data_IF_445467084067
#
_entry.id   IF_445467084067
#
_cell.length_a   1.000
_cell.length_b   1.000
_cell.length_c   1.000
_cell.angle_alpha   90.00
_cell.angle_beta   90.00
_cell.angle_gamma   90.00
#
_symmetry.space_group_name_H-M   'P 1'
#
loop_
_entity.id
_entity.type
_entity.pdbx_description
1 polymer ?
#
# COMPACT_ATOMS: atom_id res chain seq x y z
N UNK A 1 12.33 -16.05 0.54
CA UNK A 1 12.73 -15.61 -0.85
C UNK A 1 12.96 -14.11 -1.36
N UNK A 2 13.85 -14.32 -2.16
CA UNK A 2 14.43 -13.36 -2.78
C UNK A 2 13.93 -13.26 -4.31
N UNK A 3 12.66 -12.37 -4.24
CA UNK A 3 11.87 -12.52 -5.78
C UNK A 3 13.05 -11.90 -6.87
N UNK A 4 13.17 -11.84 -7.92
CA UNK A 4 13.28 -11.07 -9.23
C UNK A 4 12.24 -11.04 -9.84
N UNK A 5 11.67 -9.99 -10.46
CA UNK A 5 10.56 -9.50 -11.32
C UNK A 5 11.35 -9.27 -12.72
N UNK A 6 12.04 -10.89 -13.54
CA UNK A 6 12.77 -10.15 -14.52
C UNK A 6 11.43 -9.60 -15.64
N UNK A 7 11.68 -8.83 -16.22
CA UNK A 7 11.03 -8.18 -17.34
C UNK A 7 9.68 -7.70 -16.97
N UNK A 8 9.37 -6.63 -17.53
CA UNK A 8 8.22 -5.62 -17.73
C UNK A 8 7.59 -5.61 -19.27
N UNK A 9 6.96 -6.81 -19.33
CA UNK A 9 6.49 -7.13 -20.78
C UNK A 9 5.24 -6.56 -20.89
N UNK A 10 4.95 -5.83 -21.72
CA UNK A 10 3.50 -4.89 -22.01
C UNK A 10 3.48 -3.90 -21.40
N UNK A 11 4.36 -2.80 -20.77
CA UNK A 11 4.13 -1.46 -20.34
C UNK A 11 5.11 -0.62 -22.04
N UNK A 12 3.83 0.25 -22.32
CA UNK A 12 4.12 1.22 -23.58
C UNK A 12 5.25 1.77 -23.56
N UNK A 13 5.76 2.86 -21.98
CA UNK A 13 6.51 3.53 -22.30
C UNK A 13 8.11 2.27 -22.00
N UNK A 14 8.55 1.40 -21.59
CA UNK A 14 9.21 0.22 -22.04
C UNK A 14 9.74 -0.27 -23.35
N UNK A 15 8.82 -0.37 -24.08
CA UNK A 15 8.64 -1.05 -25.78
C UNK A 15 9.48 -0.03 -26.35
N UNK A 16 9.87 1.37 -26.40
CA UNK A 16 10.58 2.22 -27.12
C UNK A 16 12.02 2.10 -26.87
N UNK A 17 13.00 1.31 -27.63
CA UNK A 17 14.16 0.95 -27.72
C UNK A 17 15.32 1.59 -26.91
N UNK A 18 15.13 3.01 -27.45
CA UNK A 18 16.11 4.06 -26.48
C UNK A 18 16.02 4.45 -24.71
N UNK A 19 14.14 3.71 -24.72
CA UNK A 19 14.28 4.28 -23.09
C UNK A 19 14.00 2.73 -22.23
N UNK A 20 14.91 2.00 -22.74
CA UNK A 20 14.77 0.46 -22.03
C UNK A 20 16.16 0.40 -21.09
N UNK A 21 16.02 0.24 -20.01
CA UNK A 21 17.05 0.26 -18.97
C UNK A 21 18.75 -0.82 -19.40
N UNK A 22 19.29 -0.55 -19.87
CA UNK A 22 20.46 -1.43 -20.09
C UNK A 22 20.48 -2.73 -19.51
N UNK A 23 19.94 -4.05 -20.27
CA UNK A 23 20.00 -5.24 -19.52
C UNK A 23 21.73 -5.81 -19.83
N UNK A 24 22.44 -4.84 -18.80
CA UNK A 24 23.77 -5.74 -18.12
C UNK A 24 23.16 -6.30 -17.01
N UNK A 25 22.85 -6.68 -16.66
CA UNK A 25 23.41 -7.75 -15.00
C UNK A 25 24.44 -8.94 -15.75
N UNK A 26 25.69 -8.56 -16.23
CA UNK A 26 26.57 -9.22 -16.56
C UNK A 26 27.60 -10.01 -15.51
N UNK A 27 26.70 -9.98 -13.93
CA UNK A 27 27.62 -10.43 -12.97
C UNK A 27 26.10 -10.48 -12.15
N UNK A 28 26.43 -11.89 -11.06
CA UNK A 28 25.59 -11.80 -10.37
C UNK A 28 25.33 -10.87 -8.67
N UNK A 29 24.34 -10.68 -8.33
CA UNK A 29 24.77 -9.30 -7.44
C UNK A 29 24.98 -10.23 -6.29
N UNK A 30 25.82 -10.07 -5.70
CA UNK A 30 26.67 -10.77 -3.75
C UNK A 30 25.18 -11.51 -2.99
N UNK A 31 24.09 -10.63 -3.17
CA UNK A 31 22.68 -11.24 -2.95
C UNK A 31 21.83 -12.01 -3.18
N UNK A 32 22.37 -12.60 -4.35
CA UNK A 32 21.25 -12.76 -5.66
C UNK A 32 21.30 -14.27 -5.17
N UNK A 33 19.81 -14.99 -4.90
CA UNK A 33 19.65 -16.50 -4.63
C UNK A 33 18.77 -16.75 -5.95
N UNK A 34 19.14 -17.93 -6.36
CA UNK A 34 18.75 -18.42 -7.98
C UNK A 34 17.15 -19.11 -7.47
N UNK A 35 16.33 -18.23 -8.09
CA UNK A 35 14.85 -18.60 -8.05
C UNK A 35 13.77 -18.96 -9.23
N UNK A 36 13.05 -19.86 -9.25
CA UNK A 36 12.43 -20.00 -10.60
C UNK A 36 11.78 -18.56 -10.75
N UNK A 37 11.58 -18.04 -12.15
CA UNK A 37 10.93 -17.27 -12.72
C UNK A 37 9.75 -16.88 -12.35
N UNK A 38 9.00 -15.98 -12.20
CA UNK A 38 7.80 -15.90 -12.13
C UNK A 38 7.49 -14.65 -12.99
N UNK A 39 6.14 -15.38 -13.86
CA UNK A 39 5.58 -14.66 -15.10
C UNK A 39 4.56 -14.26 -14.47
N UNK A 40 4.19 -13.14 -14.90
CA UNK A 40 2.64 -12.42 -15.13
C UNK A 40 2.04 -13.16 -15.53
N UNK A 41 0.67 -13.12 -14.69
CA UNK A 41 -0.33 -14.36 -14.82
C UNK A 41 -1.39 -13.67 -16.93
N UNK A 42 -2.23 -13.28 -17.10
CA UNK A 42 -2.61 -13.22 -18.35
C UNK A 42 -3.20 -11.68 -18.22
N UNK A 43 -3.41 -11.36 -17.30
CA UNK A 43 -4.12 -10.48 -16.48
C UNK A 43 -3.32 -9.22 -15.96
N UNK A 44 -1.85 -9.26 -16.40
CA UNK A 44 -0.72 -8.59 -15.62
C UNK A 44 -0.09 -8.46 -14.29
N UNK A 45 -0.32 -9.86 -13.57
CA UNK A 45 -0.20 -9.70 -11.89
C UNK A 45 0.96 -10.73 -11.89
N UNK A 46 1.91 -10.78 -11.31
CA UNK A 46 2.46 -11.42 -10.42
C UNK A 46 2.23 -12.22 -9.48
N UNK A 47 1.84 -13.84 -9.19
CA UNK A 47 1.51 -13.91 -7.97
C UNK A 47 2.84 -14.39 -7.45
N UNK A 48 2.60 -14.18 -6.13
CA UNK A 48 3.92 -14.61 -5.30
C UNK A 48 3.83 -15.62 -3.86
N UNK A 49 4.55 -16.38 -4.29
CA UNK A 49 4.18 -17.69 -3.89
C UNK A 49 4.74 -17.35 -1.88
N UNK A 50 3.26 -17.59 -1.12
CA UNK A 50 3.14 -17.26 0.27
C UNK A 50 4.38 -18.14 1.03
N UNK A 51 5.10 -17.60 1.90
CA UNK A 51 5.45 -18.07 3.21
C UNK A 51 5.04 -19.53 4.06
N UNK A 52 5.00 -20.24 4.55
CA UNK A 52 4.06 -20.51 5.75
C UNK A 52 3.66 -19.98 6.55
N UNK A 53 2.52 -19.62 7.00
CA UNK A 53 1.54 -18.79 7.50
C UNK A 53 1.52 -17.24 7.17
N UNK A 54 1.79 -16.89 5.76
CA UNK A 54 1.62 -15.43 5.16
C UNK A 54 0.88 -15.80 4.03
N UNK A 55 -0.61 -14.71 3.56
CA UNK A 55 -1.38 -15.24 2.84
C UNK A 55 -0.66 -15.22 1.62
N UNK A 56 -0.51 -15.99 0.25
CA UNK A 56 0.17 -15.47 -0.94
C UNK A 56 -0.04 -13.83 -1.16
N UNK A 57 0.42 -13.70 -2.38
CA UNK A 57 0.82 -11.63 -2.91
C UNK A 57 0.65 -11.97 -4.20
N UNK A 58 -0.49 -11.36 -4.80
CA UNK A 58 -0.45 -10.69 -6.47
C UNK A 58 0.30 -9.34 -6.41
N UNK A 59 0.92 -9.40 -7.20
CA UNK A 59 1.77 -8.02 -7.39
C UNK A 59 1.52 -7.67 -8.78
N UNK A 60 1.42 -6.17 -9.03
CA UNK A 60 1.10 -5.55 -10.48
C UNK A 60 2.00 -4.43 -10.49
N UNK A 61 2.58 -4.07 -12.10
CA UNK A 61 3.36 -2.99 -12.48
C UNK A 61 2.63 -2.31 -13.05
N UNK A 62 2.40 -0.82 -12.92
CA UNK A 62 1.60 0.08 -13.73
C UNK A 62 2.95 1.17 -14.40
N UNK A 63 2.64 1.37 -15.55
CA UNK A 63 3.23 2.12 -16.22
C UNK A 63 2.77 3.90 -15.39
N UNK A 64 3.56 4.63 -15.14
CA UNK A 64 3.61 6.08 -14.82
C UNK A 64 3.50 7.01 -15.81
N UNK A 65 3.49 8.10 -15.22
CA UNK A 65 3.37 9.60 -16.10
C UNK A 65 4.79 10.36 -16.20
N UNK A 66 6.43 10.23 -16.62
CA UNK A 66 6.89 10.51 -15.53
C UNK A 66 7.74 10.72 -16.94
N UNK A 67 9.29 11.70 -16.60
CA UNK A 67 10.02 12.45 -18.03
C UNK A 67 10.84 10.81 -18.25
N UNK A 68 11.10 10.05 -17.53
CA UNK A 68 11.45 8.51 -18.03
C UNK A 68 10.52 7.73 -17.77
N UNK A 69 10.63 6.29 -18.56
CA UNK A 69 9.61 4.93 -17.77
C UNK A 69 10.07 4.80 -16.63
N UNK A 70 9.04 4.83 -16.00
CA UNK A 70 8.72 4.71 -14.40
C UNK A 70 7.36 3.74 -14.08
N UNK A 71 7.45 2.65 -13.11
CA UNK A 71 6.50 2.10 -12.79
C UNK A 71 5.59 2.33 -11.14
N UNK A 72 4.52 2.22 -10.79
CA UNK A 72 3.55 2.21 -9.93
C UNK A 72 3.28 0.46 -9.36
N UNK A 73 3.96 -0.18 -8.21
CA UNK A 73 3.51 -1.16 -7.72
C UNK A 73 2.24 -1.04 -6.75
N UNK A 74 1.15 -2.47 -6.97
CA UNK A 74 0.12 -2.87 -6.09
C UNK A 74 0.09 -3.74 -5.88
N UNK A 75 0.18 -4.23 -4.48
CA UNK A 75 0.17 -5.51 -3.78
C UNK A 75 -1.18 -5.78 -3.04
N UNK A 76 -1.62 -6.75 -3.76
CA UNK A 76 -2.46 -7.31 -2.74
C UNK A 76 -2.56 -8.50 -2.46
N UNK A 77 -3.17 -8.48 -1.42
CA UNK A 77 -3.06 -9.83 -0.58
C UNK A 77 -4.41 -10.75 -1.08
N UNK A 78 -4.16 -11.85 -1.11
CA UNK A 78 -5.42 -13.45 -1.36
C UNK A 78 -6.26 -12.91 0.05
N UNK A 79 -7.64 -13.00 -0.45
CA UNK A 79 -8.55 -12.70 0.78
C UNK A 79 -8.52 -13.69 1.79
N UNK A 80 -8.85 -13.53 3.41
CA UNK A 80 -8.47 -14.53 4.23
C UNK A 80 -9.82 -14.28 5.06
N UNK A 81 -10.35 -15.49 5.23
CA UNK A 81 -11.16 -15.61 6.53
C UNK A 81 -11.08 -14.72 7.41
N UNK A 82 -12.55 -13.99 7.53
CA UNK A 82 -12.75 -12.90 8.92
C UNK A 82 -12.35 -13.60 10.14
N UNK A 83 -12.11 -12.50 11.13
CA UNK A 83 -12.07 -12.94 12.67
C UNK A 83 -13.27 -13.95 13.12
N UNK A 84 -12.63 -14.89 13.55
CA UNK A 84 -14.56 -15.53 14.24
C UNK A 84 -14.57 -14.71 15.66
N UNK A 85 -16.10 -14.27 15.04
CA UNK A 85 -16.87 -14.04 16.79
C UNK A 85 -17.31 -14.66 17.41
N UNK A 86 -16.16 -14.99 18.32
CA UNK A 86 -15.82 -16.12 19.46
C UNK A 86 -17.16 -15.67 20.24
N UNK A 87 -17.07 -14.21 20.92
CA UNK A 87 -18.14 -13.46 21.55
C UNK A 87 -19.91 -13.81 21.26
N UNK A 88 -20.17 -14.22 20.50
CA UNK A 88 -21.57 -15.01 19.33
C UNK A 88 -21.34 -16.49 20.15
N UNK A 89 -20.14 -16.97 20.22
CA UNK A 89 -20.05 -18.43 20.38
C UNK A 89 -20.04 -19.00 21.74
N UNK A 90 -19.71 -18.26 22.23
CA UNK A 90 -19.51 -18.63 24.18
C UNK A 90 -20.45 -18.63 24.66
N UNK A 91 -21.72 -17.99 24.59
CA UNK A 91 -22.69 -18.00 25.37
C UNK A 91 -23.63 -19.26 24.92
N UNK A 92 -23.48 -19.83 23.36
CA UNK A 92 -24.56 -20.46 22.81
C UNK A 92 -23.63 -22.02 23.45
N UNK A 93 -22.30 -22.01 23.26
CA UNK A 93 -21.60 -23.49 24.35
C UNK A 93 -21.90 -23.29 25.65
N UNK A 94 -21.81 -22.21 26.38
CA UNK A 94 -22.52 -22.39 27.99
C UNK A 94 -23.87 -22.68 28.15
N UNK A 95 -24.71 -22.36 27.53
CA UNK A 95 -25.89 -23.01 27.10
C UNK A 95 -26.51 -24.17 27.21
N UNK A 96 -25.55 -24.68 26.03
CA UNK A 96 -25.27 -26.43 25.56
C UNK A 96 -24.60 -27.39 26.70
N UNK A 97 -24.10 -26.24 27.51
CA UNK A 97 -23.13 -27.84 27.96
C UNK A 97 -21.68 -28.09 27.55
N UNK A 98 -21.61 -27.43 26.63
CA UNK A 98 -20.17 -27.45 25.69
C UNK A 98 -19.15 -27.23 26.27
N UNK A 99 -18.33 -27.96 26.55
CA UNK A 99 -16.84 -27.31 26.66
C UNK A 99 -15.92 -25.91 25.65
N UNK A 100 -15.49 -25.24 25.95
CA UNK A 100 -15.43 -24.32 25.73
C UNK A 100 -13.40 -24.78 24.75
N UNK A 101 -13.11 -25.95 24.81
CA UNK A 101 -11.92 -26.47 24.32
C UNK A 101 -12.18 -26.66 22.43
N UNK A 102 -13.89 -27.38 22.45
CA UNK A 102 -13.73 -27.39 21.23
C UNK A 102 -13.98 -26.12 20.38
N UNK A 103 -13.70 -24.65 20.86
CA UNK A 103 -13.65 -24.07 19.96
C UNK A 103 -11.96 -23.51 19.28
N UNK A 104 -11.21 -24.42 19.49
CA UNK A 104 -9.90 -24.38 18.86
C UNK A 104 -10.25 -25.16 17.35
N UNK A 105 -11.00 -26.91 17.36
CA UNK A 105 -11.35 -27.39 16.19
C UNK A 105 -12.24 -26.45 15.48
N UNK A 106 -12.87 -25.81 16.18
CA UNK A 106 -14.00 -25.09 15.89
C UNK A 106 -13.20 -23.44 14.65
N UNK A 107 -12.40 -23.65 15.55
CA UNK A 107 -11.33 -21.94 14.72
C UNK A 107 -10.30 -22.66 13.60
N UNK A 108 -9.69 -23.73 14.16
CA UNK A 108 -8.38 -23.92 13.40
C UNK A 108 -8.79 -25.01 12.26
N UNK A 109 -9.43 -26.22 12.85
CA UNK A 109 -10.13 -27.06 11.95
C UNK A 109 -11.03 -27.23 10.81
N UNK A 110 -12.36 -26.02 10.89
CA UNK A 110 -13.34 -25.88 10.57
C UNK A 110 -14.38 -26.97 11.10
N UNK A 111 -14.65 -27.44 12.34
CA UNK A 111 -14.93 -28.70 12.57
C UNK A 111 -16.25 -28.00 12.97
N UNK A 112 -17.50 -28.35 12.23
CA UNK A 112 -18.82 -27.66 13.19
C UNK A 112 -18.82 -27.96 14.57
N UNK A 113 -19.77 -27.71 15.41
CA UNK A 113 -20.05 -27.84 16.67
C UNK A 113 -21.79 -28.33 16.94
N UNK A 114 -21.85 -29.31 17.23
CA UNK A 114 -23.37 -30.11 17.39
C UNK A 114 -24.07 -29.53 19.06
N UNK A 115 -25.07 -28.69 18.52
CA UNK A 115 -25.69 -28.42 19.66
C UNK A 115 -26.55 -29.50 20.37
N UNK A 116 -27.29 -29.15 21.78
CA UNK A 116 -28.09 -30.71 22.35
C UNK A 116 -29.50 -30.53 21.51
N UNK A 117 -30.05 -29.20 21.50
CA UNK A 117 -31.18 -29.39 20.35
C UNK A 117 -30.89 -29.53 18.81
N UNK A 118 -29.81 -30.46 18.33
CA UNK A 118 -29.31 -30.70 17.06
C UNK A 118 -29.10 -29.80 16.29
N UNK A 119 -29.25 -28.64 16.85
CA UNK A 119 -28.33 -27.19 15.40
C UNK A 119 -26.92 -27.67 15.69
N UNK A 120 -26.77 -27.29 14.52
CA UNK A 120 -25.28 -27.40 13.97
C UNK A 120 -24.70 -25.91 14.02
N UNK A 121 -23.63 -25.77 14.78
CA UNK A 121 -23.11 -24.22 14.63
C UNK A 121 -21.75 -24.36 13.34
N UNK A 122 -22.50 -23.40 12.45
CA UNK A 122 -20.92 -23.69 11.11
C UNK A 122 -19.74 -22.18 11.26
N UNK A 123 -18.32 -22.94 11.88
CA UNK A 123 -17.43 -22.03 11.83
C UNK A 123 -17.69 -20.23 10.38
N UNK A 124 -18.14 -20.78 9.32
CA UNK A 124 -18.68 -19.59 8.53
C UNK A 124 -19.60 -18.49 8.91
N UNK A 125 -20.65 -19.29 9.63
CA UNK A 125 -21.77 -18.48 9.98
C UNK A 125 -21.27 -17.22 11.19
N UNK A 126 -20.23 -17.83 11.84
CA UNK A 126 -19.69 -16.80 13.07
C UNK A 126 -18.05 -16.09 12.48
N UNK A 127 -17.69 -16.13 11.19
CA UNK A 127 -16.68 -15.53 10.39
C UNK A 127 -17.09 -13.63 10.41
N UNK A 128 -16.50 -12.78 11.07
CA UNK A 128 -16.57 -11.74 10.08
C UNK A 128 -16.13 -11.66 8.93
N UNK A 129 -16.46 -10.37 8.03
CA UNK A 129 -15.99 -9.88 6.84
C UNK A 129 -14.71 -10.18 6.33
N UNK A 130 -14.41 -10.89 5.06
CA UNK A 130 -13.25 -11.41 4.86
C UNK A 130 -12.32 -9.55 4.78
N UNK A 131 -10.98 -10.63 5.15
CA UNK A 131 -9.54 -9.37 5.27
C UNK A 131 -8.56 -9.55 4.09
N UNK A 132 -8.63 -8.17 3.36
CA UNK A 132 -7.54 -8.03 2.14
C UNK A 132 -6.80 -7.26 2.46
N UNK A 133 -5.41 -7.07 2.72
CA UNK A 133 -4.49 -6.26 2.25
C UNK A 133 -4.19 -5.45 1.12
N UNK A 134 -4.39 -3.92 0.79
CA UNK A 134 -4.25 -3.67 -0.01
C UNK A 134 -2.90 -2.46 -0.04
N UNK A 135 -2.02 -2.22 -0.62
CA UNK A 135 -1.01 -1.65 -0.35
C UNK A 135 -0.65 -1.06 -2.20
N UNK A 136 -0.47 0.40 -2.19
CA UNK A 136 -0.16 1.27 -3.53
C UNK A 136 0.99 1.73 -3.21
N UNK A 137 2.02 1.50 -3.98
CA UNK A 137 3.39 2.29 -3.88
C UNK A 137 3.75 2.99 -5.50
N UNK A 138 3.52 4.40 -5.67
CA UNK A 138 3.51 4.85 -6.92
C UNK A 138 5.15 5.70 -6.74
N UNK A 139 5.74 5.13 -7.87
CA UNK A 139 7.19 5.81 -8.46
C UNK A 139 7.07 7.45 -8.64
N UNK A 140 7.52 8.17 -9.43
CA UNK A 140 7.56 9.46 -9.65
C UNK A 140 6.35 9.42 -10.49
N UNK A 141 5.86 10.43 -10.52
CA UNK A 141 4.76 10.42 -11.49
C UNK A 141 3.82 12.28 -11.77
N UNK A 142 3.61 12.58 -12.39
CA UNK A 142 2.49 14.35 -13.00
C UNK A 142 1.07 13.21 -13.06
N UNK A 143 0.81 11.78 -13.15
CA UNK A 143 -0.58 11.70 -13.05
C UNK A 143 -0.42 10.06 -12.81
N UNK A 144 -1.11 9.60 -12.02
CA UNK A 144 -1.48 8.57 -11.36
C UNK A 144 -2.36 7.59 -12.20
N UNK A 145 -3.36 8.48 -12.64
CA UNK A 145 -4.56 7.72 -13.50
C UNK A 145 -4.95 6.43 -13.54
N UNK A 146 -3.49 5.77 -14.59
CA UNK A 146 -3.25 4.60 -15.02
C UNK A 146 -3.70 3.68 -13.83
N UNK A 147 -2.59 3.81 -12.47
CA UNK A 147 -3.37 2.96 -11.58
C UNK A 147 -4.85 2.74 -10.92
N UNK A 148 -5.81 3.61 -10.59
CA UNK A 148 -7.15 3.48 -10.77
C UNK A 148 -7.78 2.60 -10.56
N UNK A 149 -8.02 2.37 -11.72
CA UNK A 149 -8.92 1.28 -11.40
C UNK A 149 -8.28 -0.73 -11.02
N UNK A 150 -7.18 -0.46 -10.80
CA UNK A 150 -6.17 -1.43 -9.84
C UNK A 150 -5.91 -1.10 -8.85
N UNK A 151 -6.26 -0.01 -8.09
CA UNK A 151 -5.80 0.71 -6.45
C UNK A 151 -6.88 0.73 -5.67
N UNK A 152 -8.24 1.00 -6.12
CA UNK A 152 -9.64 0.78 -5.65
C UNK A 152 -9.15 0.33 -4.01
N UNK A 153 -10.18 0.70 -3.19
CA UNK A 153 -9.65 0.42 -2.02
C UNK A 153 -8.63 0.33 -1.18
N UNK A 154 -7.40 0.96 -1.47
CA UNK A 154 -6.39 0.72 -1.23
C UNK A 154 -5.85 1.34 0.27
N UNK A 155 -5.68 -0.02 1.19
CA UNK A 155 -5.45 0.87 2.64
C UNK A 155 -4.09 1.81 3.11
N UNK A 156 -3.29 1.78 1.82
CA UNK A 156 -2.38 3.01 2.17
C UNK A 156 -2.34 2.63 0.66
N UNK A 157 -1.91 4.00 0.29
CA UNK A 157 -0.98 4.60 -1.01
C UNK A 157 0.04 5.61 -0.44
N UNK A 158 1.14 5.02 -1.12
CA UNK A 158 2.20 5.99 -1.01
C UNK A 158 2.54 6.54 -2.41
N UNK A 159 2.33 8.14 -2.22
CA UNK A 159 2.66 8.63 -2.97
C UNK A 159 3.90 9.89 -2.72
N UNK A 160 4.29 10.33 -4.32
CA UNK A 160 5.00 11.20 -4.08
C UNK A 160 4.46 12.77 -4.27
N UNK A 161 5.04 13.69 -3.10
CA UNK A 161 4.38 15.02 -3.43
C UNK A 161 5.80 16.12 -3.01
N UNK A 162 6.51 15.77 -4.35
CA UNK A 162 8.02 16.56 -4.21
C UNK A 162 7.79 18.25 -4.64
N UNK A 163 6.89 18.54 -4.73
CA UNK A 163 6.81 20.21 -4.94
C UNK A 163 5.14 21.20 -4.28
N UNK A 164 4.96 21.85 -2.98
CA UNK A 164 3.66 22.33 -2.46
C UNK A 164 3.85 23.39 -2.28
N UNK A 165 2.91 23.88 -2.45
CA UNK A 165 2.49 25.21 -2.41
C UNK A 165 2.93 25.58 -0.80
N UNK A 166 3.42 26.24 -0.50
CA UNK A 166 3.63 26.32 1.00
C UNK A 166 3.89 27.99 1.41
N UNK A 167 4.42 28.09 2.33
CA UNK A 167 4.52 29.68 2.87
C UNK A 167 6.18 29.45 2.42
N UNK A 168 6.78 28.78 2.10
CA UNK A 168 7.97 29.13 1.75
C UNK A 168 7.97 29.89 0.08
N UNK A 169 6.62 29.40 -0.67
CA UNK A 169 6.38 30.24 -1.96
C UNK A 169 5.48 31.10 -1.75
N UNK A 170 4.57 31.09 -0.67
CA UNK A 170 3.67 31.83 -0.98
C UNK A 170 4.46 33.93 -0.43
N UNK A 171 5.45 33.22 0.10
CA UNK A 171 6.85 34.51 0.71
C UNK A 171 7.43 34.60 -0.78
N UNK A 172 7.26 33.74 -1.36
CA UNK A 172 8.30 34.63 -3.28
C UNK A 172 7.13 35.06 -3.74
N UNK A 173 5.99 35.03 -3.60
CA UNK A 173 4.50 35.35 -4.31
C UNK A 173 4.14 34.42 -5.31
N UNK A 174 4.98 33.51 -5.14
CA UNK A 174 4.13 32.38 -6.34
C UNK A 174 2.87 31.86 -6.11
N UNK A 175 2.24 31.56 -6.99
CA UNK A 175 0.68 31.10 -7.03
C UNK A 175 0.64 29.90 -6.94
N UNK A 176 -0.48 28.96 -6.32
CA UNK A 176 -0.42 27.56 -6.42
C UNK A 176 -0.55 27.02 -7.84
N UNK A 177 -1.12 27.24 -8.84
CA UNK A 177 -1.50 26.96 -10.15
C UNK A 177 -0.05 27.27 -10.50
N UNK A 178 0.85 27.63 -10.39
CA UNK A 178 2.35 27.82 -10.99
C UNK A 178 3.19 27.15 -10.37
N UNK A 179 3.10 26.75 -9.32
CA UNK A 179 3.82 25.39 -8.33
C UNK A 179 3.25 23.83 -9.50
N UNK A 180 1.73 24.23 -9.05
CA UNK A 180 1.33 23.19 -9.36
C UNK A 180 1.80 22.60 -11.22
N UNK A 181 1.83 23.48 -12.06
CA UNK A 181 2.10 23.48 -13.99
C UNK A 181 3.61 23.42 -13.96
N UNK A 182 4.35 23.66 -12.90
CA UNK A 182 5.38 23.55 -12.81
C UNK A 182 6.38 22.29 -12.37
N UNK A 183 5.36 21.87 -11.89
CA UNK A 183 5.74 20.53 -11.11
C UNK A 183 5.24 19.25 -11.98
N UNK A 184 4.22 19.58 -12.90
CA UNK A 184 3.25 18.52 -14.04
C UNK A 184 4.57 19.00 -14.93
N UNK A 185 5.15 20.15 -15.38
CA UNK A 185 6.07 19.63 -16.12
C UNK A 185 7.38 18.99 -15.91
N UNK A 186 7.79 19.05 -15.09
CA UNK A 186 9.19 18.61 -14.26
C UNK A 186 9.11 16.53 -14.40
N UNK A 187 7.23 16.18 -14.14
CA UNK A 187 7.02 15.13 -13.76
C UNK A 187 6.27 14.45 -12.73
N UNK A 188 6.15 15.14 -11.61
CA UNK A 188 5.73 15.07 -10.61
C UNK A 188 5.04 15.74 -10.22
N UNK A 189 4.53 15.28 -9.27
CA UNK A 189 3.19 15.64 -8.30
C UNK A 189 3.10 16.32 -6.96
N UNK A 190 1.68 17.36 -6.88
CA UNK A 190 2.07 18.13 -5.76
C UNK A 190 0.95 17.60 -4.42
N UNK A 191 1.19 17.87 -2.95
CA UNK A 191 0.50 17.32 -1.96
C UNK A 191 -1.27 16.85 -2.54
N UNK A 192 -1.41 18.16 -3.44
CA UNK A 192 -3.26 18.18 -4.00
C UNK A 192 -3.59 16.96 -5.27
N UNK A 193 -2.61 16.90 -5.71
CA UNK A 193 -2.84 15.92 -6.73
C UNK A 193 -2.50 13.98 -6.10
N UNK A 194 -1.71 13.92 -4.89
CA UNK A 194 -1.63 12.78 -4.41
C UNK A 194 -2.76 12.44 -3.47
N UNK A 195 -3.27 13.46 -3.22
CA UNK A 195 -5.08 13.34 -2.51
C UNK A 195 -6.35 12.75 -3.21
N UNK A 196 -5.73 13.99 -4.17
CA UNK A 196 -6.86 13.93 -5.44
C UNK A 196 -7.07 12.72 -5.84
N UNK A 197 -5.73 11.76 -5.85
CA UNK A 197 -6.12 10.43 -6.41
C UNK A 197 -5.81 9.22 -5.70
N UNK A 198 -5.50 9.85 -3.65
CA UNK A 198 -6.34 8.85 -3.02
C UNK A 198 -7.65 8.80 -2.38
N UNK A 199 -8.35 9.70 -2.69
CA UNK A 199 -9.33 10.15 -3.05
C UNK A 199 -10.49 9.07 -3.86
N UNK A 200 -9.90 9.54 -5.30
CA UNK A 200 -10.54 8.96 -6.69
C UNK A 200 -10.31 7.30 -6.06
N UNK A 201 -9.50 6.65 -5.62
CA UNK A 201 -9.13 4.90 -5.05
C UNK A 201 -10.18 4.32 -3.97
N UNK A 202 -10.55 5.46 -3.10
CA UNK A 202 -11.13 5.07 -1.92
C UNK A 202 -10.06 4.57 -0.88
N UNK A 203 -8.98 4.98 -1.26
CA UNK A 203 -7.71 4.95 -0.10
C UNK A 203 -8.02 4.96 1.56
N UNK A 204 -7.71 4.23 2.40
CA UNK A 204 -8.09 4.76 3.73
C UNK A 204 -6.67 5.71 4.49
N UNK A 205 -5.65 5.66 3.42
CA UNK A 205 -4.80 6.49 4.07
C UNK A 205 -3.58 6.54 3.11
N UNK A 206 -3.35 8.11 2.66
CA UNK A 206 -2.20 7.96 1.88
C UNK A 206 -0.57 8.49 2.77
N UNK A 207 0.63 7.98 2.35
CA UNK A 207 1.74 8.18 2.95
C UNK A 207 2.53 8.99 1.65
N UNK A 208 2.36 10.51 2.00
CA UNK A 208 2.97 11.46 1.34
C UNK A 208 4.71 10.97 1.25
N UNK A 209 5.53 10.99 0.21
CA UNK A 209 6.97 10.62 0.10
C UNK A 209 7.53 11.75 -1.10
N UNK A 210 8.68 11.72 -1.35
CA UNK A 210 9.76 11.92 -1.99
C UNK A 210 9.60 13.73 -2.12
N UNK A 211 9.82 14.45 -1.09
CA UNK A 211 10.19 15.63 -0.55
C UNK A 211 11.26 16.48 -1.57
N UNK A 212 11.00 17.50 -2.12
CA UNK A 212 11.88 18.57 -2.46
C UNK A 212 13.78 18.68 -1.39
N UNK A 213 14.03 18.63 -1.76
CA UNK A 213 15.13 18.93 -1.00
C UNK A 213 14.90 20.15 -0.04
N UNK A 214 14.42 21.15 -0.72
CA UNK A 214 14.10 22.63 0.14
C UNK A 214 13.32 22.29 1.62
N UNK A 215 12.47 21.27 1.54
CA UNK A 215 12.19 21.26 2.75
C UNK A 215 13.27 20.47 3.00
N UNK A 216 13.22 20.73 4.52
CA UNK A 216 14.71 20.07 5.39
C UNK A 216 13.34 18.90 6.63
N UNK A 217 13.99 17.66 6.39
CA UNK A 217 13.41 16.53 7.31
C UNK A 217 13.85 16.84 8.34
N UNK A 218 14.46 17.81 9.54
CA UNK A 218 14.52 18.11 10.24
C UNK A 218 13.63 17.91 11.54
N UNK A 219 13.86 18.06 12.82
CA UNK A 219 13.12 18.03 13.63
C UNK A 219 13.20 19.48 14.08
N UNK A 220 13.48 20.30 13.45
CA UNK A 220 13.10 22.29 13.74
C UNK A 220 12.03 22.07 13.59
N UNK A 221 11.70 23.31 14.31
CA UNK A 221 9.88 23.82 14.41
C UNK A 221 9.72 24.37 13.26
N UNK A 222 9.91 24.99 12.01
CA UNK A 222 10.11 25.07 11.13
C UNK A 222 10.38 24.29 10.28
N UNK A 223 10.81 23.41 9.93
CA UNK A 223 10.57 21.86 9.37
C UNK A 223 9.80 21.47 8.88
N UNK A 224 9.29 21.00 10.54
CA UNK A 224 7.98 20.60 11.00
C UNK A 224 6.41 21.03 10.31
N UNK A 225 6.31 22.65 10.67
CA UNK A 225 5.47 23.28 10.29
C UNK A 225 5.24 23.13 8.50
N UNK A 226 6.43 22.97 7.62
CA UNK A 226 5.79 23.05 6.71
C UNK A 226 5.57 21.70 6.07
N UNK A 227 5.70 20.70 6.69
CA UNK A 227 5.14 19.26 6.53
C UNK A 227 3.92 19.28 6.92
N UNK A 228 3.28 19.84 8.13
CA UNK A 228 1.90 19.79 8.17
C UNK A 228 1.12 20.90 7.18
N UNK A 229 1.90 21.76 6.67
CA UNK A 229 1.10 22.19 5.32
C UNK A 229 1.22 21.59 4.16
N UNK A 230 1.99 20.65 3.84
CA UNK A 230 2.25 19.91 2.77
C UNK A 230 1.02 18.74 3.16
N UNK A 231 0.99 18.17 4.37
CA UNK A 231 -0.28 17.66 4.96
C UNK A 231 -1.79 17.91 4.49
N UNK A 232 -1.70 19.28 5.30
CA UNK A 232 -2.80 20.30 4.82
C UNK A 232 -3.08 20.38 3.24
N UNK A 233 -2.34 20.10 2.64
CA UNK A 233 -3.05 20.77 0.93
C UNK A 233 -2.95 19.24 0.58
N UNK A 234 -2.76 18.27 0.88
CA UNK A 234 -3.05 16.90 0.07
C UNK A 234 -4.85 16.65 0.99
N UNK A 235 -5.02 17.20 2.69
CA UNK A 235 -6.63 17.06 2.88
C UNK A 235 -7.46 18.07 2.24
N UNK A 236 -6.62 18.71 1.42
CA UNK A 236 -7.93 19.58 0.71
C UNK A 236 -8.44 18.62 -0.27
N UNK A 237 -7.84 17.55 -0.92
CA UNK A 237 -8.40 16.38 -1.54
C UNK A 237 -8.97 15.28 -1.04
N UNK A 238 -8.78 15.12 0.25
CA UNK A 238 -8.26 13.76 0.92
C UNK A 238 -8.93 13.74 1.73
N UNK A 239 -9.95 13.42 2.64
CA UNK A 239 -10.57 13.20 4.09
C UNK A 239 -9.97 11.64 4.88
N UNK A 240 -9.34 11.31 4.18
CA UNK A 240 -8.46 10.13 5.12
C UNK A 240 -7.45 9.98 5.21
N UNK A 241 -6.68 9.39 6.29
CA UNK A 241 -5.60 9.46 6.94
C UNK A 241 -4.23 10.21 6.01
N UNK A 242 -3.45 10.94 6.92
CA UNK A 242 -2.25 11.50 5.92
C UNK A 242 -1.06 11.53 6.85
N UNK A 243 -0.10 11.57 6.47
CA UNK A 243 1.35 11.26 6.78
C UNK A 243 1.98 11.46 5.96
N UNK A 244 3.18 12.45 6.38
CA UNK A 244 4.12 12.81 5.92
C UNK A 244 5.76 11.48 6.09
N UNK A 245 5.83 10.86 5.43
CA UNK A 245 6.64 9.69 5.39
C UNK A 245 8.36 10.51 6.06
N UNK A 246 8.68 9.70 6.71
CA UNK A 246 10.47 9.83 7.34
C UNK A 246 10.88 9.11 7.14
N UNK A 247 12.49 9.21 6.91
CA UNK A 247 14.02 8.25 7.15
C UNK A 247 13.61 7.41 8.12
N UNK A 248 13.46 5.77 7.78
CA UNK A 248 13.06 4.35 8.97
C UNK A 248 12.25 4.46 9.44
N UNK A 249 11.11 5.22 9.15
CA UNK A 249 9.82 5.32 9.64
C UNK A 249 8.83 3.68 9.28
N UNK A 250 8.53 3.42 10.05
CA UNK A 250 7.26 2.19 9.31
C UNK A 250 5.91 2.09 10.21
N UNK A 251 5.51 1.67 8.79
CA UNK A 251 3.75 1.97 8.66
C UNK A 251 3.53 0.72 8.97
N UNK A 252 2.86 -0.43 9.84
CA UNK A 252 2.21 -1.50 9.59
C UNK A 252 0.85 -1.38 9.62
N UNK A 253 0.46 -2.36 8.31
CA UNK A 253 -0.74 -3.05 7.82
C UNK A 253 -1.81 -3.44 8.80
N UNK A 254 -2.20 -3.95 9.51
CA UNK A 254 -3.09 -4.47 9.91
C UNK A 254 -3.64 -5.43 9.16
N UNK A 255 -4.88 -6.58 9.63
CA UNK A 255 -5.80 -7.16 8.87
C UNK A 255 -7.13 -6.97 8.63
N UNK A 256 -7.48 -5.76 9.37
CA UNK A 256 -8.86 -4.71 9.71
C UNK A 256 -8.30 -3.43 8.74
N UNK A 257 -7.35 -3.82 8.03
CA UNK A 257 -6.72 -2.29 6.81
C UNK A 257 -6.28 -0.95 7.90
N UNK A 258 -6.79 -0.67 9.50
CA UNK A 258 -6.27 -0.32 10.13
C UNK A 258 -4.74 -0.07 10.31
N UNK A 259 -3.69 0.91 10.80
CA UNK A 259 -2.50 0.99 10.91
C UNK A 259 -1.71 1.63 11.10
N UNK A 260 -0.77 1.31 12.01
CA UNK A 260 0.19 1.10 13.17
C UNK A 260 1.49 2.29 12.73
N UNK A 261 1.78 2.99 13.97
CA UNK A 261 3.10 3.68 13.45
C UNK A 261 4.52 3.01 14.56
N UNK A 262 5.52 2.80 13.99
CA UNK A 262 6.98 2.36 15.03
C UNK A 262 7.71 3.65 14.36
N UNK A 263 8.71 4.45 15.37
CA UNK A 263 10.09 4.68 14.84
C UNK A 263 10.70 3.46 15.21
N UNK A 264 12.01 3.55 13.74
CA UNK A 264 13.43 2.63 14.51
C UNK A 264 13.85 3.49 14.65
N UNK A 265 14.48 3.45 15.99
CA UNK A 265 15.51 4.11 16.45
C UNK A 265 16.93 3.96 16.03
N UNK A 266 17.46 4.47 14.83
CA UNK A 266 18.61 4.20 14.49
C UNK A 266 19.93 3.20 14.81
N UNK A 267 20.05 2.13 14.55
CA UNK A 267 21.14 1.11 15.05
C UNK A 267 22.58 2.13 15.35
N UNK A 268 22.40 1.98 16.82
CA UNK A 268 23.61 2.74 17.00
C UNK A 268 24.89 1.87 16.95
#
# INVERSE_FOLDING_TARGET
LKLQIVELKGLRAFEKAKLRPPVSVTSRLHAEVQVKDILPDADGTWRIPASPGCPPVSVRAVEMRHTVPTVGWILTEEPRPGKLRVELIKPLLKAHGIPLSQLAKFKLEGVPIRLSNGEELQPSSFQGPPTQRKLVVLSDTEDASLAEPYAQGADIVVHEATNAWTSLDQAKGAKKEEVEARTRAHGHSTPQMAGAFAHAIGARKLALTHFSSRYSGSKQIQAVQIMDEIVRLAREKFEGDVVTARDCMRITIYPDGSTGFSEVSPIS
#
